data_IF_946937158237
#
_entry.id   IF_946937158237
#
_cell.length_a   1.000
_cell.length_b   1.000
_cell.length_c   1.000
_cell.angle_alpha   90.00
_cell.angle_beta   90.00
_cell.angle_gamma   90.00
#
_symmetry.space_group_name_H-M   'P 1'
#
loop_
_entity.id
_entity.type
_entity.pdbx_description
1 polymer ?
#
# COMPACT_ATOMS: atom_id res chain seq x y z
N UNK A 1 -20.11 -19.33 0.20
CA UNK A 1 -20.59 -18.65 1.90
C UNK A 1 -19.35 -17.51 1.82
N UNK A 2 -19.99 -16.41 2.02
CA UNK A 2 -18.61 -15.24 1.93
C UNK A 2 -18.21 -15.09 3.72
N UNK A 3 -17.53 -14.75 3.93
CA UNK A 3 -16.82 -14.30 5.37
C UNK A 3 -17.57 -13.46 5.70
N UNK A 4 -17.46 -13.38 7.37
CA UNK A 4 -17.61 -12.45 8.04
C UNK A 4 -17.29 -10.82 7.58
N UNK A 5 -17.95 -9.79 7.39
CA UNK A 5 -17.17 -8.49 7.06
C UNK A 5 -15.89 -8.14 7.36
N UNK A 6 -15.01 -8.57 8.76
CA UNK A 6 -13.15 -8.34 8.94
C UNK A 6 -12.96 -9.25 9.14
N UNK A 7 -11.79 -9.20 8.51
CA UNK A 7 -10.71 -10.21 8.59
C UNK A 7 -9.98 -10.30 9.89
N UNK A 8 -10.03 -11.61 10.82
CA UNK A 8 -9.39 -12.17 11.91
C UNK A 8 -8.08 -11.74 11.73
N UNK A 9 -7.09 -11.96 13.14
CA UNK A 9 -5.51 -11.73 12.58
C UNK A 9 -5.15 -13.07 11.91
N UNK A 10 -5.54 -14.43 12.36
CA UNK A 10 -5.26 -15.37 11.70
C UNK A 10 -5.65 -15.32 9.95
N UNK A 11 -6.76 -14.76 9.65
CA UNK A 11 -6.74 -14.56 8.25
C UNK A 11 -5.51 -13.55 7.94
N UNK A 12 -4.91 -12.48 8.65
CA UNK A 12 -4.20 -11.52 8.29
C UNK A 12 -2.65 -12.42 8.12
N UNK A 13 -2.04 -13.03 9.20
CA UNK A 13 -0.83 -14.46 8.87
C UNK A 13 -1.41 -15.21 7.81
N UNK A 14 -2.15 -15.75 7.44
CA UNK A 14 -2.86 -16.69 6.25
C UNK A 14 -2.38 -15.84 4.81
N UNK A 15 -2.97 -14.72 5.00
CA UNK A 15 -2.76 -13.70 4.23
C UNK A 15 -1.02 -13.51 3.59
N UNK A 16 -0.34 -12.72 4.83
CA UNK A 16 0.83 -12.92 4.30
C UNK A 16 1.73 -14.22 3.82
N UNK A 17 1.54 -15.15 4.81
CA UNK A 17 2.04 -16.27 4.38
C UNK A 17 1.85 -16.91 3.46
N UNK A 18 0.53 -17.02 2.15
CA UNK A 18 0.72 -17.20 1.15
C UNK A 18 0.53 -16.47 0.33
N UNK A 19 1.66 -15.43 1.13
CA UNK A 19 1.89 -14.43 -0.13
C UNK A 19 3.41 -14.27 -0.61
N UNK A 20 3.89 -14.46 0.55
CA UNK A 20 5.33 -14.60 0.23
C UNK A 20 5.63 -16.44 0.03
N UNK A 21 4.69 -16.95 0.25
CA UNK A 21 4.46 -18.60 -1.04
C UNK A 21 4.38 -17.95 -2.24
N UNK A 22 4.22 -16.69 -3.24
CA UNK A 22 4.43 -16.47 -4.56
C UNK A 22 2.99 -16.51 -4.60
N UNK A 23 1.68 -16.80 -3.94
CA UNK A 23 0.64 -16.93 -4.23
C UNK A 23 -0.44 -15.26 -4.56
N UNK A 24 -0.92 -15.22 -5.69
CA UNK A 24 -1.15 -14.00 -6.21
C UNK A 24 -2.58 -13.26 -5.38
N UNK A 25 -2.89 -11.99 -5.33
CA UNK A 25 -3.88 -11.86 -4.83
C UNK A 25 -4.95 -12.36 -4.97
N UNK A 26 -5.38 -12.88 -5.98
CA UNK A 26 -6.37 -13.25 -6.58
C UNK A 26 -6.86 -14.50 -5.80
N UNK A 27 -5.73 -15.60 -5.74
CA UNK A 27 -5.81 -17.09 -5.47
C UNK A 27 -5.95 -16.92 -3.88
N UNK A 28 -5.15 -15.95 -3.47
CA UNK A 28 -5.58 -15.62 -1.88
C UNK A 28 -6.89 -14.81 -1.48
N UNK A 29 -7.30 -14.19 -2.11
CA UNK A 29 -8.57 -13.69 -2.19
C UNK A 29 -9.93 -14.84 -2.32
N UNK A 30 -9.64 -16.01 -3.39
CA UNK A 30 -10.40 -16.79 -3.55
C UNK A 30 -10.19 -17.76 -2.24
N UNK A 31 -8.96 -18.01 -1.55
CA UNK A 31 -8.83 -18.53 -0.50
C UNK A 31 -9.45 -18.58 0.78
N UNK A 32 -9.68 -17.14 0.84
CA UNK A 32 -9.76 -16.19 2.14
C UNK A 32 -11.30 -16.35 1.89
N UNK A 33 -11.76 -15.96 0.57
CA UNK A 33 -13.07 -15.83 0.55
C UNK A 33 -13.08 -14.34 0.86
N UNK A 34 -12.55 -13.57 0.46
CA UNK A 34 -12.92 -11.89 0.72
C UNK A 34 -12.53 -10.82 -0.66
N UNK A 35 -12.42 -9.84 -1.09
CA UNK A 35 -11.72 -9.29 -2.18
C UNK A 35 -10.45 -9.19 -2.71
N UNK A 36 -10.20 -9.18 -3.53
CA UNK A 36 -8.64 -8.72 -3.78
C UNK A 36 -8.36 -7.47 -3.54
N UNK A 37 -9.22 -6.39 -3.55
CA UNK A 37 -8.62 -5.13 -2.64
C UNK A 37 -8.17 -5.31 -1.52
N UNK A 38 -9.28 -5.83 -0.46
CA UNK A 38 -8.55 -6.18 0.84
C UNK A 38 -7.80 -6.94 0.71
N UNK A 39 -7.00 -8.13 0.39
CA UNK A 39 -5.97 -8.72 0.24
C UNK A 39 -4.93 -7.70 -0.07
N UNK A 40 -4.79 -7.14 -1.14
CA UNK A 40 -3.40 -5.74 -1.51
C UNK A 40 -3.78 -4.97 -0.54
N UNK A 41 -4.34 -4.72 -0.17
CA UNK A 41 -4.18 -3.75 1.15
C UNK A 41 -3.53 -4.12 2.28
N UNK A 42 -3.95 -5.69 2.86
CA UNK A 42 -3.57 -6.64 3.60
C UNK A 42 -2.26 -6.58 3.56
N UNK A 43 -1.74 -7.28 2.31
CA UNK A 43 -0.46 -7.02 2.31
C UNK A 43 0.65 -6.26 1.98
N UNK A 44 0.02 -4.91 1.86
CA UNK A 44 0.97 -3.62 1.72
C UNK A 44 0.95 -3.18 3.22
N UNK A 45 -0.07 -3.58 3.96
CA UNK A 45 -0.03 -3.31 5.45
C UNK A 45 1.09 -3.53 6.43
N UNK A 46 1.08 -5.36 6.02
CA UNK A 46 1.80 -6.28 6.40
C UNK A 46 3.19 -6.20 6.13
N UNK A 47 3.78 -5.18 4.88
CA UNK A 47 4.95 -5.73 4.21
C UNK A 47 5.36 -7.01 3.57
N UNK A 48 3.70 -8.25 3.36
CA UNK A 48 4.22 -9.63 2.79
C UNK A 48 4.10 -9.19 1.04
N UNK A 49 5.25 -9.63 1.01
CA UNK A 49 6.03 -9.61 -0.58
C UNK A 49 5.88 -10.56 -1.43
N UNK A 50 5.80 -10.93 -2.62
CA UNK A 50 6.31 -12.47 -3.19
C UNK A 50 7.51 -13.12 -3.53
N UNK A 51 8.03 -13.65 -3.36
CA UNK A 51 9.30 -14.03 -3.14
C UNK A 51 10.34 -13.26 -4.10
N UNK A 52 9.63 -13.25 -5.47
CA UNK A 52 10.30 -12.37 -7.05
C UNK A 52 9.19 -10.72 -7.18
N UNK A 53 9.51 -9.82 -6.22
CA UNK A 53 8.77 -8.51 -6.59
C UNK A 53 8.95 -8.10 -7.89
N UNK A 54 8.09 -7.17 -8.25
CA UNK A 54 8.18 -6.93 -9.31
C UNK A 54 9.13 -5.29 -9.07
N UNK A 55 9.80 -4.83 -10.10
CA UNK A 55 10.61 -3.43 -10.04
C UNK A 55 9.86 -2.35 -9.70
N UNK A 56 10.53 -2.02 -8.48
CA UNK A 56 9.99 -0.04 -8.65
C UNK A 56 9.86 0.59 -9.52
N UNK A 57 9.26 0.89 -9.80
CA UNK A 57 8.87 2.32 -10.71
C UNK A 57 8.91 3.48 -10.43
N UNK A 58 9.53 4.13 -11.12
CA UNK A 58 9.95 5.76 -11.00
C UNK A 58 8.72 6.38 -10.80
N UNK A 59 8.88 7.52 -9.51
CA UNK A 59 8.45 8.24 -8.78
C UNK A 59 7.90 9.60 -9.92
N UNK A 60 6.99 9.79 -10.40
CA UNK A 60 6.87 11.49 -11.09
C UNK A 60 7.22 12.68 -10.49
N UNK A 61 7.97 13.77 -11.31
CA UNK A 61 8.41 14.93 -10.49
C UNK A 61 7.89 15.81 -10.57
N UNK A 62 6.30 15.16 -11.45
CA UNK A 62 5.56 16.46 -11.95
C UNK A 62 4.32 15.72 -11.25
N UNK A 63 3.39 17.34 -11.24
CA UNK A 63 1.84 16.27 -10.94
C UNK A 63 1.15 16.17 -11.89
N UNK A 64 0.20 15.15 -11.67
CA UNK A 64 -0.71 14.47 -12.35
C UNK A 64 -1.55 13.52 -12.24
N UNK A 65 -2.49 12.65 -12.93
CA UNK A 65 -3.84 12.43 -12.24
C UNK A 65 -4.16 11.21 -13.78
N UNK A 66 -5.06 9.91 -12.64
CA UNK A 66 -4.57 8.63 -13.73
C UNK A 66 -6.33 8.87 -13.71
N UNK A 67 -7.24 7.98 -14.92
CA UNK A 67 -8.19 7.54 -14.47
C UNK A 67 -8.27 5.93 -14.37
N UNK A 68 -9.05 6.02 -12.97
CA UNK A 68 -9.28 4.41 -12.87
C UNK A 68 -10.63 4.25 -12.60
N UNK A 69 -11.39 3.29 -13.31
CA UNK A 69 -12.87 3.37 -14.03
C UNK A 69 -13.12 4.94 -13.75
N UNK A 70 -14.31 4.88 -12.86
CA UNK A 70 -15.15 5.92 -12.86
C UNK A 70 -13.94 7.38 -12.08
N UNK A 71 -13.18 7.08 -11.64
CA UNK A 71 -12.42 8.12 -10.83
C UNK A 71 -11.15 8.50 -11.26
N UNK A 72 -10.88 9.89 -10.74
CA UNK A 72 -9.52 10.55 -11.27
C UNK A 72 -8.92 10.60 -10.02
N UNK A 73 -7.97 9.62 -10.04
CA UNK A 73 -6.43 9.24 -8.84
C UNK A 73 -5.17 10.37 -9.39
N UNK A 74 -5.28 11.30 -8.17
CA UNK A 74 -4.25 12.19 -8.60
C UNK A 74 -2.53 11.93 -8.29
N UNK A 75 -1.71 11.54 -8.30
CA UNK A 75 -0.53 10.86 -8.67
C UNK A 75 0.23 11.32 -7.23
N UNK A 76 1.07 11.20 -6.40
CA UNK A 76 1.61 11.33 -5.39
C UNK A 76 3.54 11.92 -6.36
N UNK A 77 3.92 13.03 -6.30
CA UNK A 77 4.68 13.52 -6.91
C UNK A 77 6.21 13.12 -5.91
N UNK A 78 7.54 13.55 -6.23
CA UNK A 78 8.64 12.77 -5.42
C UNK A 78 8.58 14.11 -4.25
N UNK A 79 8.52 15.15 -4.25
CA UNK A 79 8.19 16.45 -3.40
C UNK A 79 7.45 16.29 -2.72
N UNK A 80 5.91 15.98 -2.91
CA UNK A 80 4.91 15.22 -2.02
C UNK A 80 5.56 14.03 -1.27
N UNK A 81 6.44 13.05 -1.71
CA UNK A 81 6.79 11.75 -1.26
C UNK A 81 7.63 12.67 0.15
N UNK A 82 8.55 13.24 -0.45
CA UNK A 82 9.65 13.38 0.65
C UNK A 82 9.10 14.50 1.73
N UNK A 83 8.23 15.45 1.73
CA UNK A 83 7.13 15.91 2.28
C UNK A 83 6.59 15.00 3.31
N UNK A 84 5.88 14.49 2.94
CA UNK A 84 5.79 13.40 3.48
C UNK A 84 6.08 12.82 4.55
N UNK A 85 6.91 12.14 4.07
CA UNK A 85 8.48 11.39 5.06
C UNK A 85 9.05 12.51 6.29
N UNK A 86 9.30 14.02 5.74
CA UNK A 86 9.54 14.61 6.88
C UNK A 86 8.60 14.93 7.78
N UNK A 87 7.70 15.20 7.14
CA UNK A 87 6.32 15.29 8.05
C UNK A 87 6.04 13.89 9.32
N UNK A 88 6.04 12.43 8.60
CA UNK A 88 5.77 11.65 8.91
C UNK A 88 7.25 11.57 10.47
N UNK A 89 8.32 11.92 9.86
CA UNK A 89 9.60 11.77 11.04
C UNK A 89 9.20 12.86 11.66
N UNK A 90 8.56 14.01 12.06
CA UNK A 90 8.04 14.79 12.65
C UNK A 90 7.04 14.47 13.64
N UNK A 91 6.57 12.82 13.63
CA UNK A 91 6.07 12.38 14.17
C UNK A 91 3.84 12.72 13.93
N UNK A 92 4.11 13.80 12.91
CA UNK A 92 2.73 13.75 12.44
C UNK A 92 1.58 12.48 12.07
N UNK A 93 0.29 12.77 12.87
CA UNK A 93 -0.70 11.80 12.42
C UNK A 93 -0.88 12.02 10.75
N UNK A 94 -1.68 10.70 10.04
CA UNK A 94 -2.29 11.14 9.08
C UNK A 94 -2.90 11.91 8.55
N UNK A 95 -3.72 12.29 9.67
CA UNK A 95 -4.68 13.09 9.98
C UNK A 95 -4.07 14.87 9.67
N UNK A 96 -2.91 14.63 10.26
CA UNK A 96 -2.69 16.62 9.89
C UNK A 96 -1.60 16.74 8.27
N UNK A 97 -0.94 15.03 8.58
CA UNK A 97 -0.06 15.32 7.06
C UNK A 97 -0.97 15.43 5.81
N UNK A 98 -2.47 14.79 6.08
CA UNK A 98 -3.65 14.93 4.84
C UNK A 98 -4.07 16.64 4.37
N UNK A 99 -3.84 17.18 5.98
CA UNK A 99 -4.59 18.96 6.02
C UNK A 99 -2.92 19.61 5.02
N UNK A 100 -2.27 19.18 5.56
CA UNK A 100 -0.50 19.94 4.71
C UNK A 100 -0.21 19.78 3.31
N UNK A 101 -0.84 18.67 2.85
CA UNK A 101 -0.82 17.86 1.88
C UNK A 101 -2.11 17.73 1.01
N UNK A 102 -3.45 18.53 1.20
CA UNK A 102 -4.33 18.22 0.35
C UNK A 102 -4.25 17.39 -0.22
N UNK A 103 -4.32 16.17 0.88
CA UNK A 103 -4.70 14.74 0.27
C UNK A 103 -5.94 14.05 0.91
N UNK A 104 -6.66 12.87 0.72
CA UNK A 104 -7.21 12.38 1.33
C UNK A 104 -6.51 11.39 2.61
N UNK A 105 -6.83 11.40 3.90
CA UNK A 105 -6.20 10.40 4.57
C UNK A 105 -5.82 8.96 4.23
N UNK A 106 -6.55 8.45 3.82
CA UNK A 106 -6.58 6.84 3.31
C UNK A 106 -5.62 7.16 2.36
N UNK A 107 -5.90 7.89 1.34
CA UNK A 107 -4.26 8.23 0.34
C UNK A 107 -3.07 8.16 0.75
N UNK A 108 -3.17 8.96 2.11
CA UNK A 108 -1.52 9.63 3.24
C UNK A 108 -1.38 8.04 3.58
N UNK A 109 -2.10 7.32 3.77
CA UNK A 109 -2.02 5.98 5.02
C UNK A 109 -1.57 4.95 3.86
N UNK A 110 -2.22 4.91 2.68
CA UNK A 110 -1.36 4.15 1.33
C UNK A 110 -0.31 4.31 1.29
N UNK A 111 -0.14 6.00 0.74
CA UNK A 111 1.29 5.77 0.68
C UNK A 111 2.26 6.35 1.41
N UNK A 112 2.29 6.30 2.85
CA UNK A 112 3.50 5.94 3.78
C UNK A 112 3.58 4.35 3.51
N UNK A 113 2.96 3.70 3.96
CA UNK A 113 3.01 2.07 3.54
C UNK A 113 3.35 1.64 2.20
N UNK A 114 3.69 2.53 1.62
CA UNK A 114 4.22 2.39 -0.15
C UNK A 114 5.83 2.87 0.07
N UNK A 115 5.36 3.60 0.91
CA UNK A 115 7.30 4.22 1.10
C UNK A 115 8.28 3.61 1.94
N UNK A 116 7.52 3.01 3.08
CA UNK A 116 7.78 1.95 4.35
C UNK A 116 8.15 0.87 3.27
N UNK A 117 7.08 0.45 2.65
CA UNK A 117 8.07 -0.94 1.49
C UNK A 117 8.80 -1.07 0.27
N UNK A 118 9.08 0.49 0.25
CA UNK A 118 10.03 0.66 -1.37
C UNK A 118 11.36 0.73 -0.57
N UNK A 119 11.57 1.61 0.53
CA UNK A 119 13.12 1.55 1.17
C UNK A 119 13.43 0.03 1.93
N UNK A 120 12.45 -0.59 2.28
CA UNK A 120 12.88 -2.07 2.77
C UNK A 120 13.23 -3.10 1.69
N UNK A 121 12.74 -2.43 0.49
CA UNK A 121 13.26 -3.37 -0.68
C UNK A 121 14.46 -2.51 -1.18
N UNK A 122 15.32 -1.38 -1.15
CA UNK A 122 16.31 -1.10 -1.56
C UNK A 122 17.11 -1.14 -0.59
N UNK A 123 16.97 -1.62 0.68
CA UNK A 123 17.60 -1.86 1.88
C UNK A 123 17.97 -3.39 1.53
N UNK A 124 17.07 -4.39 1.21
CA UNK A 124 18.08 -5.71 0.63
C UNK A 124 18.21 -5.92 -0.56
N UNK A 125 18.40 -4.93 -1.18
CA UNK A 125 18.87 -5.25 -2.65
C UNK A 125 20.33 -4.12 -2.81
N UNK A 126 20.74 -3.49 -1.45
CA UNK A 126 22.09 -2.70 -1.18
C UNK A 126 23.02 -4.04 -0.75
#
# INVERSE_FOLDING_TARGET
>A
MSKPWRLTEADRERIATMREAGKSCGQIAAAIGCSISAVSWQCLRLGAEPPHPQRLKEVPTVPGSVRRGNHIVRRFTADEDAKLVELEAEGLTTAEISRRLGRPPNSVLGRIMTLARRDARMEASA
#
